data_IF_345326082274
#
_entry.id   IF_345326082274
#
_cell.length_a   1.000
_cell.length_b   1.000
_cell.length_c   1.000
_cell.angle_alpha   90.00
_cell.angle_beta   90.00
_cell.angle_gamma   90.00
#
_symmetry.space_group_name_H-M   'P 1'
#
loop_
_entity.id
_entity.type
_entity.pdbx_description
1 polymer ?
#
# COMPACT_ATOMS: atom_id res chain seq x y z
N UNK A 1 14.36 6.30 -8.87
CA UNK A 1 13.84 5.07 -8.03
C UNK A 1 13.25 5.32 -6.87
N UNK A 2 11.80 4.62 -6.17
CA UNK A 2 11.34 5.21 -5.75
C UNK A 2 11.17 4.82 -4.31
N UNK A 3 11.66 4.04 -3.64
CA UNK A 3 12.61 3.23 -3.03
C UNK A 3 13.67 3.37 -2.41
N UNK A 4 13.79 4.01 -0.81
CA UNK A 4 15.12 4.41 -0.20
C UNK A 4 15.29 3.34 0.78
N UNK A 5 16.16 2.54 1.11
CA UNK A 5 16.17 1.96 2.65
C UNK A 5 17.49 2.59 3.50
N UNK A 6 17.15 2.83 4.58
CA UNK A 6 18.12 3.31 5.45
C UNK A 6 18.49 2.08 6.23
N UNK A 7 19.78 2.24 6.64
CA UNK A 7 20.46 1.05 7.19
C UNK A 7 20.43 1.58 8.46
N UNK A 8 20.97 2.78 9.34
CA UNK A 8 20.98 3.54 10.31
C UNK A 8 20.59 5.22 10.06
N UNK A 9 20.99 5.36 11.38
CA UNK A 9 20.52 6.97 11.38
C UNK A 9 21.83 7.78 10.79
N UNK A 10 21.61 8.91 9.80
CA UNK A 10 22.42 9.64 8.81
C UNK A 10 22.33 9.39 7.43
N UNK A 11 21.53 9.14 7.13
CA UNK A 11 21.24 8.78 5.79
C UNK A 11 20.33 10.43 4.97
N UNK A 12 20.88 10.45 3.78
CA UNK A 12 20.20 11.50 3.51
C UNK A 12 18.57 11.32 2.26
N UNK A 13 17.62 11.42 2.01
CA UNK A 13 16.65 11.25 2.03
C UNK A 13 16.80 11.97 0.33
N UNK A 14 16.28 10.80 -0.71
CA UNK A 14 16.71 11.31 -2.11
C UNK A 14 15.73 11.80 -2.95
N UNK A 15 14.72 12.24 -2.35
CA UNK A 15 12.98 12.42 -2.52
C UNK A 15 12.29 12.98 -1.55
N UNK A 16 11.11 13.27 -1.80
CA UNK A 16 9.88 13.49 -0.66
C UNK A 16 8.84 12.61 -0.42
N UNK A 17 9.02 12.13 0.53
CA UNK A 17 8.19 10.67 0.87
C UNK A 17 7.53 10.18 2.17
N UNK A 18 6.74 9.15 2.68
CA UNK A 18 6.73 8.77 3.35
C UNK A 18 8.08 7.88 3.80
N UNK A 19 8.55 7.94 5.13
CA UNK A 19 9.21 6.94 5.43
C UNK A 19 8.57 6.29 6.92
N UNK A 20 8.64 5.14 6.58
CA UNK A 20 7.91 4.04 7.50
C UNK A 20 9.38 3.24 8.52
N UNK A 21 9.46 3.38 9.74
CA UNK A 21 10.56 3.33 10.39
C UNK A 21 10.53 1.18 10.95
N UNK A 22 11.71 1.33 10.75
CA UNK A 22 12.10 -0.49 11.13
C UNK A 22 11.05 -1.16 12.28
N UNK A 23 10.53 -0.31 12.95
CA UNK A 23 9.90 -0.72 14.02
C UNK A 23 8.60 -1.08 13.98
N UNK A 24 8.16 -0.39 12.91
CA UNK A 24 6.71 -0.35 12.68
C UNK A 24 6.85 -1.59 11.31
N UNK A 25 7.81 -2.35 11.00
CA UNK A 25 7.73 -3.38 10.17
C UNK A 25 7.86 -4.28 10.67
N UNK A 26 8.26 -4.81 11.90
CA UNK A 26 8.76 -5.68 12.71
C UNK A 26 7.81 -7.26 12.62
N UNK A 27 6.50 -6.42 12.43
CA UNK A 27 5.38 -7.42 12.58
C UNK A 27 5.30 -8.07 11.13
N UNK A 28 5.13 -7.55 10.17
CA UNK A 28 5.52 -7.48 8.36
C UNK A 28 6.54 -8.85 8.26
N UNK A 29 7.47 -9.30 9.30
CA UNK A 29 8.45 -10.42 8.75
C UNK A 29 9.78 -9.61 8.79
N UNK A 30 9.83 -8.44 9.31
CA UNK A 30 11.13 -8.05 9.18
C UNK A 30 11.99 -8.50 10.56
N UNK A 31 13.12 -9.01 11.02
CA UNK A 31 13.40 -9.62 12.56
C UNK A 31 14.08 -8.31 12.65
N UNK A 32 14.65 -6.97 11.85
CA UNK A 32 15.19 -6.18 12.97
C UNK A 32 15.84 -5.07 12.07
N UNK A 33 16.88 -4.07 12.88
CA UNK A 33 17.29 -2.99 11.55
C UNK A 33 18.06 -3.74 11.12
N UNK A 34 19.17 -5.20 11.62
CA UNK A 34 20.52 -5.82 11.16
C UNK A 34 19.83 -6.18 9.50
N UNK A 35 18.57 -6.53 9.16
CA UNK A 35 17.97 -6.87 7.62
C UNK A 35 18.21 -5.48 6.61
N UNK A 36 18.13 -4.42 7.17
CA UNK A 36 18.62 -3.36 6.16
C UNK A 36 19.68 -2.92 6.30
N UNK A 37 21.09 -3.61 7.04
CA UNK A 37 22.54 -2.76 7.29
C UNK A 37 23.09 -2.85 5.82
N UNK A 38 24.26 -2.60 5.38
CA UNK A 38 24.74 -2.02 4.96
C UNK A 38 25.93 -3.81 3.66
N UNK A 39 25.47 -4.67 4.46
CA UNK A 39 26.34 -5.82 4.39
C UNK A 39 24.92 -6.76 3.29
N UNK A 40 23.63 -6.11 3.71
CA UNK A 40 22.70 -7.12 2.43
C UNK A 40 22.57 -6.49 1.37
N UNK A 41 22.02 -6.93 0.44
CA UNK A 41 21.52 -6.89 -1.07
C UNK A 41 20.80 -5.80 -1.22
N UNK A 42 20.95 -4.66 -1.79
CA UNK A 42 20.11 -3.51 -1.95
C UNK A 42 18.93 -3.95 -2.28
N UNK A 43 18.53 -4.80 -3.46
CA UNK A 43 17.39 -5.78 -3.27
C UNK A 43 17.08 -6.49 -2.51
N UNK A 44 17.08 -7.44 -1.97
CA UNK A 44 16.98 -7.78 -0.58
C UNK A 44 16.14 -7.24 0.01
N UNK A 45 16.85 -5.80 0.97
CA UNK A 45 16.71 -4.97 1.87
C UNK A 45 15.28 -4.61 1.40
N UNK A 46 15.08 -3.92 -0.02
CA UNK A 46 14.03 -2.73 -1.06
C UNK A 46 12.62 -4.54 -0.77
N UNK A 47 13.04 -5.59 -1.54
CA UNK A 47 12.07 -6.12 -1.22
C UNK A 47 11.06 -7.03 0.03
N UNK A 48 12.17 -7.06 0.82
CA UNK A 48 12.57 -7.03 2.30
C UNK A 48 11.22 -6.13 2.67
N UNK A 49 11.68 -4.84 2.90
CA UNK A 49 10.49 -3.70 3.05
C UNK A 49 9.86 -3.59 3.03
N UNK A 50 9.17 -3.94 1.22
CA UNK A 50 7.92 -4.09 0.55
C UNK A 50 7.08 -4.98 1.12
N UNK A 51 7.79 -6.25 0.77
CA UNK A 51 6.69 -7.47 1.57
C UNK A 51 6.27 -6.87 3.08
N UNK A 52 6.85 -6.47 4.12
CA UNK A 52 6.26 -6.17 5.44
C UNK A 52 5.26 -5.09 4.71
N UNK A 53 5.05 -4.13 4.06
CA UNK A 53 4.50 -2.85 3.77
C UNK A 53 3.48 -3.99 3.49
N UNK A 54 3.63 -4.57 2.63
CA UNK A 54 2.46 -5.45 1.95
C UNK A 54 1.62 -6.36 2.73
N UNK A 55 2.10 -6.87 3.80
CA UNK A 55 1.83 -8.08 4.46
C UNK A 55 1.02 -7.16 5.75
N UNK A 56 1.73 -6.01 6.09
CA UNK A 56 1.17 -4.99 7.42
C UNK A 56 -0.45 -4.58 6.77
N UNK A 57 0.18 -3.96 5.87
CA UNK A 57 -1.27 -3.91 4.76
C UNK A 57 -2.56 -4.33 4.66
N UNK A 58 -2.34 -5.32 4.13
CA UNK A 58 -2.98 -6.03 3.98
C UNK A 58 -3.57 -7.38 4.88
N UNK A 59 -2.91 -7.54 6.17
CA UNK A 59 -3.57 -8.17 7.24
C UNK A 59 -4.32 -6.62 8.09
N UNK A 60 -4.21 -5.95 7.94
CA UNK A 60 -4.48 -4.62 8.79
C UNK A 60 -6.39 -4.58 8.34
N UNK A 61 -6.32 -4.38 7.22
CA UNK A 61 -7.34 -4.60 5.81
C UNK A 61 -8.32 -5.94 6.02
N UNK A 62 -7.50 -7.00 6.09
CA UNK A 62 -8.21 -8.27 6.55
C UNK A 62 -8.72 -8.42 7.88
N UNK A 63 -7.99 -7.68 8.58
CA UNK A 63 -8.68 -7.97 9.97
C UNK A 63 -9.85 -6.42 10.69
N UNK A 64 -9.92 -5.54 9.41
CA UNK A 64 -11.11 -5.05 9.34
C UNK A 64 -12.41 -5.69 9.66
N UNK A 65 -13.51 -5.48 10.94
CA UNK A 65 -15.10 -5.79 10.54
C UNK A 65 -15.40 -5.43 9.62
N UNK A 66 -16.69 -6.09 8.49
CA UNK A 66 -17.14 -6.18 7.84
C UNK A 66 -17.52 -4.81 7.77
N UNK A 67 -17.32 -4.15 6.28
CA UNK A 67 -18.04 -3.06 6.73
C UNK A 67 -17.01 -1.25 7.40
N UNK A 68 -15.81 -1.86 7.76
CA UNK A 68 -15.21 -1.34 8.35
C UNK A 68 -14.27 -0.39 7.73
N UNK A 69 -13.88 -1.19 6.06
CA UNK A 69 -12.75 -1.03 5.18
C UNK A 69 -13.72 -0.78 3.90
N UNK A 70 -14.19 0.38 3.60
CA UNK A 70 -15.43 1.34 2.57
C UNK A 70 -14.63 1.01 1.42
N UNK A 71 -15.03 0.22 0.36
CA UNK A 71 -14.88 0.50 -0.82
C UNK A 71 -13.03 -0.32 -0.98
N UNK A 72 -12.54 -1.14 -0.03
CA UNK A 72 -11.37 -1.65 -0.23
C UNK A 72 -11.53 -2.91 0.22
N UNK A 73 -10.86 -3.74 -0.72
CA UNK A 73 -10.41 -5.19 -0.06
C UNK A 73 -9.38 -5.42 -0.47
N UNK A 74 -8.41 -6.30 0.59
CA UNK A 74 -7.53 -6.94 0.15
C UNK A 74 -7.27 -8.37 0.04
N UNK A 75 -6.91 -9.31 -0.66
CA UNK A 75 -6.59 -10.55 -0.80
C UNK A 75 -4.39 -10.98 -0.46
N UNK A 76 -4.65 -11.81 0.38
CA UNK A 76 -3.44 -12.43 1.13
C UNK A 76 -3.37 -13.64 0.55
N UNK A 77 -2.06 -14.16 0.55
CA UNK A 77 -1.18 -15.08 0.33
C UNK A 77 -2.01 -16.25 0.94
N UNK A 78 -1.94 -17.99 0.34
CA UNK A 78 -1.75 -18.84 1.49
C UNK A 78 -0.73 -18.90 2.04
N UNK A 79 -0.46 -19.28 3.28
CA UNK A 79 0.77 -20.14 3.79
C UNK A 79 1.29 -21.23 3.52
N UNK A 80 0.51 -21.79 2.38
CA UNK A 80 0.67 -23.47 1.94
C UNK A 80 1.84 -23.74 1.15
N UNK A 81 2.15 -21.98 0.24
CA UNK A 81 2.87 -21.74 -0.77
C UNK A 81 4.06 -21.23 -0.85
N UNK A 82 5.49 -21.11 -1.57
CA UNK A 82 6.39 -20.21 -1.56
C UNK A 82 5.97 -18.44 -1.83
N UNK A 83 4.98 -18.80 -2.79
CA UNK A 83 4.95 -17.47 -3.85
C UNK A 83 3.57 -16.84 -3.18
N UNK A 84 3.94 -15.91 -2.09
CA UNK A 84 2.91 -15.35 -1.44
C UNK A 84 2.55 -13.79 -2.29
N UNK A 85 1.15 -13.83 -2.82
CA UNK A 85 0.74 -12.75 -3.87
C UNK A 85 -0.12 -12.15 -2.55
N UNK A 86 0.20 -10.97 -2.75
CA UNK A 86 -0.74 -9.46 -2.09
C UNK A 86 -1.32 -8.42 -3.23
N UNK A 87 -2.50 -8.65 -3.06
CA UNK A 87 -3.19 -7.43 -3.78
C UNK A 87 -4.24 -6.73 -2.66
N UNK A 88 -4.37 -5.36 -3.79
CA UNK A 88 -5.41 -4.05 -2.98
C UNK A 88 -6.28 -3.96 -4.10
N UNK A 89 -7.31 -4.22 -3.71
CA UNK A 89 -8.64 -3.09 -4.93
C UNK A 89 -9.32 -1.87 -3.85
N UNK A 90 -9.17 -0.68 -4.64
CA UNK A 90 -10.00 0.66 -4.36
C UNK A 90 -11.09 1.00 -5.28
N UNK A 91 -12.05 0.40 -4.31
CA UNK A 91 -13.18 1.49 -4.81
C UNK A 91 -13.51 2.74 -4.86
N UNK A 92 -13.77 3.52 -5.79
CA UNK A 92 -13.24 5.25 -5.97
C UNK A 92 -14.62 5.90 -6.65
N UNK A 93 -15.04 7.08 -6.45
CA UNK A 93 -16.38 7.67 -7.47
C UNK A 93 -15.59 8.77 -7.42
N UNK A 94 -16.76 9.53 -8.35
CA UNK A 94 -16.54 10.70 -9.45
C UNK A 94 -17.93 10.91 -9.47
N UNK A 95 -18.07 12.57 -9.08
CA UNK A 95 -19.79 13.08 -9.59
C UNK A 95 -18.99 14.14 -10.47
N UNK A 96 -19.92 13.82 -11.62
CA UNK A 96 -19.58 14.82 -12.46
C UNK A 96 -20.19 15.87 -12.62
N UNK A 97 -19.28 16.84 -13.26
CA UNK A 97 -19.67 18.32 -13.41
C UNK A 97 -19.81 19.56 -11.84
N UNK A 98 -18.95 18.53 -11.00
CA UNK A 98 -18.64 19.07 -9.61
C UNK A 98 -17.24 19.45 -9.83
N UNK A 99 -16.31 19.33 -10.52
CA UNK A 99 -15.29 19.29 -10.57
C UNK A 99 -14.17 18.79 -9.75
N UNK A 100 -15.32 17.61 -9.07
CA UNK A 100 -13.98 16.91 -8.10
C UNK A 100 -13.56 15.91 -8.63
N UNK A 101 -11.88 15.60 -8.33
CA UNK A 101 -11.24 14.54 -9.07
C UNK A 101 -11.67 12.87 -8.60
N UNK A 102 -11.42 11.50 -9.18
CA UNK A 102 -12.07 10.88 -8.73
C UNK A 102 -11.18 10.38 -7.32
N UNK A 103 -12.26 9.99 -6.13
CA UNK A 103 -11.79 9.94 -4.20
C UNK A 103 -12.09 8.36 -3.73
N UNK A 104 -11.86 8.28 -3.02
CA UNK A 104 -12.42 6.88 -2.37
C UNK A 104 -13.91 7.38 -2.27
N UNK A 105 -14.86 6.04 -2.20
CA UNK A 105 -16.30 6.56 -1.68
C UNK A 105 -16.07 7.16 -0.44
N UNK A 106 -16.74 8.39 -0.03
CA UNK A 106 -16.90 8.84 0.74
C UNK A 106 -17.49 7.99 2.50
N UNK A 107 -16.97 8.36 3.25
CA UNK A 107 -17.43 7.74 4.20
C UNK A 107 -19.08 8.22 5.02
N UNK A 108 -19.85 7.52 5.34
CA UNK A 108 -21.28 7.96 5.63
C UNK A 108 -21.11 8.89 6.95
N UNK A 109 -22.26 9.91 6.58
CA UNK A 109 -21.85 11.12 7.99
C UNK A 109 -23.31 10.75 8.57
N UNK A 110 -23.53 9.87 8.44
CA UNK A 110 -25.76 9.71 9.49
C UNK A 110 -25.90 8.06 9.38
N UNK A 111 -26.31 7.40 10.59
CA UNK A 111 -26.73 6.75 11.06
C UNK A 111 -25.55 5.62 11.62
N UNK A 112 -26.32 4.70 11.62
CA UNK A 112 -25.70 3.60 12.76
C UNK A 112 -24.03 3.37 12.19
N UNK A 113 -23.58 3.91 10.47
CA UNK A 113 -22.71 3.49 10.43
C UNK A 113 -21.80 4.59 10.50
N UNK A 114 -22.15 5.76 11.13
CA UNK A 114 -22.06 7.14 10.33
C UNK A 114 -20.05 7.35 11.13
N UNK A 115 -19.34 7.43 10.15
CA UNK A 115 -17.70 7.38 10.48
C UNK A 115 -17.61 6.09 10.45
N UNK A 116 -17.76 5.10 9.76
CA UNK A 116 -16.95 3.73 9.53
C UNK A 116 -16.54 3.84 7.93
N UNK A 117 -15.49 3.25 7.66
CA UNK A 117 -15.00 2.90 6.37
C UNK A 117 -13.51 3.58 6.34
N UNK A 118 -13.03 4.66 6.93
CA UNK A 118 -11.76 5.01 6.52
C UNK A 118 -10.82 4.20 7.72
N UNK A 119 -9.62 4.33 7.53
CA UNK A 119 -8.40 4.42 7.93
C UNK A 119 -7.28 5.11 7.83
N UNK A 120 -6.53 5.15 8.64
CA UNK A 120 -5.10 6.28 8.33
C UNK A 120 -3.72 5.82 7.82
N UNK A 121 -2.58 5.95 7.45
CA UNK A 121 -1.46 5.53 7.59
C UNK A 121 -1.04 5.27 9.65
N UNK A 122 -1.15 6.24 10.09
CA UNK A 122 -0.82 5.72 11.44
C UNK A 122 -1.02 4.61 12.14
N UNK A 123 -2.81 4.06 11.88
CA UNK A 123 -3.65 3.13 12.12
C UNK A 123 -2.40 1.79 11.60
N UNK A 124 -1.80 1.85 10.75
CA UNK A 124 -0.94 0.67 10.53
C UNK A 124 0.58 1.26 10.95
N UNK A 125 1.21 2.38 10.26
CA UNK A 125 2.29 2.31 10.98
C UNK A 125 2.50 3.75 12.09
N UNK A 126 2.30 3.76 13.13
CA UNK A 126 1.98 4.45 14.00
C UNK A 126 3.07 5.69 13.98
N UNK A 127 4.64 5.02 13.30
CA UNK A 127 5.84 5.87 13.81
C UNK A 127 6.08 6.22 12.60
N UNK A 128 5.39 6.21 11.28
CA UNK A 128 5.24 6.95 9.98
C UNK A 128 5.85 8.66 9.61
N UNK A 129 6.61 9.17 9.27
CA UNK A 129 6.80 10.07 9.19
C UNK A 129 6.85 11.19 7.77
N UNK A 130 6.78 11.93 7.20
CA UNK A 130 6.32 12.67 6.13
C UNK A 130 8.33 12.91 6.09
N UNK A 131 9.14 12.51 5.14
CA UNK A 131 10.45 13.31 4.93
C UNK A 131 10.79 13.88 3.57
N UNK A 132 10.93 14.90 3.90
CA UNK A 132 11.76 16.03 2.43
C UNK A 132 12.90 15.48 1.90
N UNK A 133 12.89 15.42 0.72
CA UNK A 133 14.25 15.70 0.20
C UNK A 133 15.60 16.37 0.50
N UNK A 134 16.49 15.64 0.68
CA UNK A 134 17.48 16.18 1.03
C UNK A 134 17.63 15.95 3.54
N UNK A 135 16.50 15.28 3.83
CA UNK A 135 16.47 15.20 4.93
C UNK A 135 16.86 13.87 5.48
N UNK A 136 17.36 14.22 6.71
CA UNK A 136 17.38 12.60 7.53
C UNK A 136 16.41 12.09 7.99
N UNK A 137 15.60 11.01 8.03
CA UNK A 137 15.05 10.26 8.38
C UNK A 137 14.69 10.04 10.14
N UNK A 138 16.29 10.07 10.15
CA UNK A 138 16.29 9.72 11.43
C UNK A 138 16.63 8.60 12.03
N UNK A 139 16.46 7.19 11.17
CA UNK A 139 16.51 6.08 11.84
C UNK A 139 16.53 5.38 10.54
N UNK A 140 16.72 3.87 10.55
CA UNK A 140 16.20 2.72 9.74
C UNK A 140 15.07 2.33 9.48
N UNK A 141 15.14 2.24 7.88
CA UNK A 141 13.79 2.18 7.79
C UNK A 141 13.35 2.35 6.31
N UNK A 142 12.25 1.88 5.27
CA UNK A 142 11.78 2.60 4.14
C UNK A 142 11.49 3.80 3.81
N UNK A 143 11.96 4.25 2.98
CA UNK A 143 11.21 5.84 2.22
C UNK A 143 10.37 5.39 0.81
N UNK A 144 9.35 5.76 0.88
CA UNK A 144 8.84 5.55 -0.46
C UNK A 144 8.10 6.87 -0.93
N UNK A 145 8.69 7.30 -1.86
CA UNK A 145 8.34 8.14 -2.68
C UNK A 145 7.13 8.50 -2.89
N UNK A 146 6.79 10.08 -2.55
CA UNK A 146 5.17 10.46 -2.78
C UNK A 146 4.97 10.68 -4.13
N UNK A 147 6.00 11.39 -5.10
CA UNK A 147 5.66 11.49 -6.23
C UNK A 147 5.36 10.22 -7.06
N UNK A 148 5.73 9.25 -6.90
CA UNK A 148 5.45 7.79 -7.79
C UNK A 148 4.36 7.36 -7.27
N UNK A 149 3.96 7.52 -5.79
CA UNK A 149 2.33 7.13 -5.57
C UNK A 149 1.58 7.81 -6.15
N UNK A 150 1.59 9.58 -6.27
CA UNK A 150 0.81 10.38 -6.91
C UNK A 150 0.49 9.86 -7.95
N UNK A 151 1.77 9.65 -9.06
CA UNK A 151 1.03 9.55 -10.52
C UNK A 151 0.35 8.17 -10.79
N UNK A 152 -0.17 7.18 -9.86
CA UNK A 152 -1.19 6.45 -9.45
C UNK A 152 -2.11 6.58 -8.74
N UNK A 153 -2.39 8.26 -8.35
CA UNK A 153 -4.17 8.30 -7.94
C UNK A 153 -3.63 9.06 -6.44
N UNK A 154 -2.47 8.63 -6.01
CA UNK A 154 -2.30 8.96 -4.15
C UNK A 154 -2.47 10.38 -4.28
N UNK A 155 -2.19 10.71 -2.98
CA UNK A 155 -2.28 12.31 -2.33
C UNK A 155 -0.35 12.58 -2.56
N UNK A 156 -0.02 14.24 -3.48
CA UNK A 156 0.91 14.75 -3.72
C UNK A 156 1.92 14.51 -2.35
N UNK A 157 2.91 14.88 -1.50
CA UNK A 157 3.93 14.85 -0.65
C UNK A 157 2.89 16.25 0.32
N UNK A 158 2.73 17.08 -0.46
CA UNK A 158 2.22 18.27 0.76
C UNK A 158 0.72 18.17 1.06
N UNK A 159 -0.08 17.19 0.14
CA UNK A 159 -1.15 17.15 0.86
C UNK A 159 -1.43 15.29 1.18
N UNK A 160 -0.45 14.35 1.31
CA UNK A 160 -0.22 13.90 2.32
C UNK A 160 -0.51 14.20 3.82
N UNK A 161 -1.68 13.47 4.28
CA UNK A 161 -2.05 13.14 6.03
C UNK A 161 -2.19 12.11 6.51
N UNK A 162 -1.11 11.75 7.34
CA UNK A 162 -0.94 10.71 8.27
C UNK A 162 -2.16 10.47 9.15
N UNK A 163 -2.78 11.09 9.32
CA UNK A 163 -3.83 11.03 10.42
C UNK A 163 -5.55 10.69 10.24
N UNK A 164 -5.30 11.12 8.78
CA UNK A 164 -6.64 10.95 7.59
C UNK A 164 -6.85 9.90 6.60
N UNK A 165 -7.96 9.30 5.83
CA UNK A 165 -8.50 8.43 5.01
C UNK A 165 -7.19 8.34 4.37
N UNK A 166 -6.76 6.91 4.45
CA UNK A 166 -5.82 6.72 3.11
C UNK A 166 -5.84 5.66 2.53
N UNK A 167 -6.95 5.61 1.91
CA UNK A 167 -7.35 4.70 1.03
C UNK A 167 -6.70 5.10 0.24
N UNK A 168 -7.12 6.30 -0.45
CA UNK A 168 -6.19 6.35 -1.75
C UNK A 168 -4.75 6.24 -2.19
N UNK A 169 -4.48 6.51 -1.10
CA UNK A 169 -2.93 6.03 -0.57
C UNK A 169 -2.41 4.98 -0.72
N UNK A 170 -2.71 4.02 -0.19
CA UNK A 170 -2.96 2.46 -0.33
C UNK A 170 -3.01 2.14 -1.64
N UNK A 171 -3.69 2.25 -1.91
CA UNK A 171 -4.99 2.04 -3.66
C UNK A 171 -3.61 2.33 -4.33
N UNK A 172 -4.09 3.33 -4.80
CA UNK A 172 -2.16 4.35 -5.45
C UNK A 172 -0.41 3.15 -5.11
N UNK A 173 -0.45 3.18 -4.13
CA UNK A 173 0.92 2.06 -4.08
C UNK A 173 1.03 1.01 -4.37
N UNK A 174 -0.57 0.33 -3.97
CA UNK A 174 -0.36 -1.54 -4.42
C UNK A 174 -0.07 -1.29 -6.02
N UNK A 175 -1.23 -0.62 -6.65
CA UNK A 175 -1.09 -0.36 -8.42
C UNK A 175 0.18 0.76 -8.77
N UNK A 176 0.93 1.13 -8.33
CA UNK A 176 2.28 1.57 -8.49
C UNK A 176 3.40 0.60 -8.59
N UNK A 177 3.41 -0.04 -7.12
CA UNK A 177 4.13 -1.51 -6.84
C UNK A 177 4.13 -2.85 -8.55
N UNK A 178 2.41 -2.74 -8.49
CA UNK A 178 2.19 -3.42 -9.08
C UNK A 178 2.76 -3.17 -11.06
N UNK A 179 2.58 -1.49 -11.32
CA UNK A 179 2.78 -1.63 -13.42
C UNK A 179 3.92 -0.78 -13.16
N UNK A 180 4.56 -0.23 -12.30
CA UNK A 180 6.04 0.67 -12.05
C UNK A 180 7.08 -0.18 -12.81
N UNK A 181 8.18 0.01 -13.28
CA UNK A 181 9.03 -0.75 -13.61
C UNK A 181 10.27 -0.47 -12.25
N UNK A 182 9.90 0.46 -11.28
CA UNK A 182 11.13 0.59 -10.06
C UNK A 182 11.32 -0.22 -9.60
N UNK A 183 10.11 -1.20 -9.12
CA UNK A 183 10.03 -2.39 -8.20
C UNK A 183 10.43 -3.30 -9.80
N UNK A 184 11.61 -3.98 -9.64
CA UNK A 184 12.40 -5.34 -10.75
C UNK A 184 11.82 -6.36 -10.84
N UNK A 185 11.32 -6.88 -11.58
CA UNK A 185 10.60 -8.46 -11.41
C UNK A 185 11.93 -9.05 -12.01
N UNK A 186 12.10 -10.32 -11.03
CA UNK A 186 13.03 -11.70 -11.37
C UNK A 186 13.00 -12.18 -12.28
N UNK A 187 14.52 -11.72 -12.54
CA UNK A 187 14.72 -12.51 -13.88
C UNK A 187 16.33 -13.06 -13.87
N UNK A 188 16.64 -13.61 -15.37
CA UNK A 188 18.36 -14.53 -15.18
C UNK A 188 19.22 -13.16 -14.64
N UNK A 189 19.40 -12.05 -14.90
CA UNK A 189 20.20 -10.91 -14.98
C UNK A 189 19.95 -10.14 -13.57
N UNK A 190 18.75 -10.11 -13.04
CA UNK A 190 17.97 -8.89 -12.36
C UNK A 190 17.52 -9.32 -11.04
N UNK A 191 18.12 -9.26 -9.72
CA UNK A 191 17.80 -9.97 -8.00
C UNK A 191 16.85 -8.98 -7.30
N UNK A 192 15.84 -9.92 -7.83
CA UNK A 192 14.45 -9.37 -6.92
C UNK A 192 13.61 -10.37 -6.80
N UNK A 193 12.86 -10.21 -5.79
CA UNK A 193 11.65 -11.38 -4.73
C UNK A 193 11.00 -11.63 -5.67
N UNK A 194 10.33 -10.13 -6.13
CA UNK A 194 9.51 -10.07 -7.21
C UNK A 194 9.24 -10.95 -8.32
N UNK A 195 7.88 -12.10 -8.43
CA UNK A 195 8.64 -12.89 -9.30
C UNK A 195 7.17 -12.99 -10.46
N UNK A 196 6.16 -11.85 -9.74
CA UNK A 196 4.91 -11.58 -10.83
C UNK A 196 4.32 -10.23 -10.11
N UNK A 197 3.80 -9.36 -11.03
CA UNK A 197 3.17 -8.13 -10.96
C UNK A 197 2.00 -8.21 -11.77
N UNK A 198 0.89 -7.69 -11.44
CA UNK A 198 -0.26 -7.26 -12.29
C UNK A 198 -1.70 -6.10 -11.63
N UNK A 199 -1.40 -5.15 -12.59
CA UNK A 199 -2.53 -4.05 -12.15
C UNK A 199 -3.44 -4.25 -13.17
N UNK A 200 -4.97 -4.41 -12.56
CA UNK A 200 -5.81 -4.54 -13.28
C UNK A 200 -6.75 -2.94 -14.01
N UNK A 201 -7.06 -3.42 -15.22
CA UNK A 201 -7.35 -2.04 -15.91
C UNK A 201 -8.94 -1.35 -15.14
N UNK A 202 -9.27 -0.52 -15.14
CA UNK A 202 -10.17 0.10 -14.13
C UNK A 202 -11.63 -0.95 -14.74
N UNK A 203 -12.57 -0.94 -13.55
CA UNK A 203 -13.55 -1.19 -14.00
C UNK A 203 -14.64 -0.74 -13.40
N UNK A 204 -15.90 -0.52 -14.11
CA UNK A 204 -17.04 0.26 -13.47
C UNK A 204 -17.74 -0.49 -12.70
N UNK A 205 -18.18 -0.06 -11.88
CA UNK A 205 -19.50 -1.31 -10.89
C UNK A 205 -20.68 -0.15 -10.52
N UNK A 206 -21.52 -0.88 -10.27
CA UNK A 206 -23.18 -0.76 -9.96
C UNK A 206 -23.23 -0.46 -8.70
N UNK A 207 -23.92 1.07 -8.18
CA UNK A 207 -24.08 1.45 -6.67
C UNK A 207 -25.13 0.47 -6.58
N UNK A 208 -25.26 0.21 -4.90
CA UNK A 208 -26.35 -0.56 -4.63
C UNK A 208 -27.09 0.30 -3.28
N UNK A 209 -28.68 0.15 -3.48
CA UNK A 209 -29.34 0.77 -2.63
C UNK A 209 -29.06 0.65 -1.06
N UNK A 210 -28.37 0.18 -0.49
CA UNK A 210 -27.63 0.53 0.68
C UNK A 210 -26.73 1.96 0.84
N UNK A 211 -25.96 2.47 -0.39
CA UNK A 211 -25.33 2.96 -0.03
C UNK A 211 -25.94 4.47 -0.11
N UNK A 212 -27.08 4.75 -0.74
CA UNK A 212 -27.78 6.29 -0.38
C UNK A 212 -29.06 5.84 0.58
N UNK A 213 -28.99 5.05 1.47
CA UNK A 213 -30.04 4.46 2.07
C UNK A 213 -30.48 5.71 3.16
N UNK A 214 -31.70 6.34 3.09
CA UNK A 214 -31.82 7.51 3.72
C UNK A 214 -31.20 7.96 5.16
N UNK A 215 -31.67 6.81 6.04
CA UNK A 215 -31.37 6.78 7.24
C UNK A 215 -30.24 5.78 7.78
N UNK A 216 -29.44 4.83 6.88
CA UNK A 216 -28.34 4.23 7.42
C UNK A 216 -27.66 3.77 6.20
N UNK A 217 -27.04 4.90 5.16
CA UNK A 217 -26.54 4.68 4.06
C UNK A 217 -25.05 4.23 4.34
N UNK A 218 -24.79 3.17 3.63
CA UNK A 218 -23.02 2.98 3.96
C UNK A 218 -22.29 3.80 3.11
N UNK A 219 -22.26 4.97 2.63
CA UNK A 219 -21.38 6.04 1.72
C UNK A 219 -22.19 7.47 1.81
N UNK A 220 -21.98 8.53 2.16
CA UNK A 220 -22.46 9.66 2.27
C UNK A 220 -22.51 10.24 0.58
N UNK A 221 -22.75 9.57 -0.63
CA UNK A 221 -22.90 9.65 -1.89
C UNK A 221 -24.82 10.15 -1.87
N UNK A 222 -24.96 11.47 -1.86
CA UNK A 222 -26.65 11.93 -2.09
C UNK A 222 -27.19 10.55 -3.40
N UNK A 223 -28.61 10.36 -2.98
CA UNK A 223 -29.15 9.66 -3.81
C UNK A 223 -29.46 10.28 -5.59
N UNK A 224 -29.81 12.13 -5.16
CA UNK A 224 -29.49 12.56 -6.44
C UNK A 224 -28.13 12.71 -7.00
N UNK A 225 -27.71 12.80 -6.32
CA UNK A 225 -26.01 12.60 -7.66
C UNK A 225 -25.93 11.14 -8.49
N UNK A 226 -26.27 10.22 -7.74
CA UNK A 226 -26.40 8.39 -8.75
C UNK A 226 -26.48 9.23 -10.18
N UNK A 227 -27.48 9.61 -10.61
CA UNK A 227 -27.29 10.00 -12.12
C UNK A 227 -25.96 10.43 -13.08
N UNK A 228 -25.00 11.38 -11.88
CA UNK A 228 -24.05 11.68 -12.58
C UNK A 228 -22.66 10.93 -12.00
N UNK A 229 -23.19 10.30 -11.35
CA UNK A 229 -21.85 9.72 -10.50
C UNK A 229 -21.09 8.08 -11.02
N UNK A 230 -20.05 8.43 -11.18
CA UNK A 230 -19.12 7.25 -12.23
C UNK A 230 -18.27 6.91 -10.68
N UNK A 231 -18.63 5.09 -10.98
CA UNK A 231 -17.60 4.38 -9.60
C UNK A 231 -16.98 3.33 -10.39
N UNK A 232 -15.64 3.47 -9.64
CA UNK A 232 -14.38 2.91 -10.96
C UNK A 232 -13.91 1.90 -9.36
N UNK A 233 -13.31 0.58 -9.93
CA UNK A 233 -12.68 -0.14 -9.22
C UNK A 233 -11.32 -0.93 -10.02
N UNK A 234 -10.29 0.13 -8.85
CA UNK A 234 -8.72 -0.74 -9.54
C UNK A 234 -8.22 -1.73 -8.37
N UNK A 235 -7.44 -2.41 -9.09
CA UNK A 235 -6.57 -3.36 -8.50
C UNK A 235 -5.46 -3.52 -8.85
N UNK A 236 -4.21 -3.95 -7.86
CA UNK A 236 -3.12 -4.05 -8.31
C UNK A 236 -2.33 -5.18 -7.12
N UNK A 237 -1.20 -5.81 -7.95
CA UNK A 237 -1.17 -6.95 -6.72
C UNK A 237 0.75 -7.50 -7.31
N UNK A 238 0.96 -7.48 -6.20
CA UNK A 238 2.54 -7.96 -6.41
C UNK A 238 2.81 -9.42 -5.87
N UNK A 239 3.75 -10.62 -6.23
CA UNK A 239 4.17 -11.61 -5.76
C UNK A 239 5.70 -11.72 -5.24
N UNK A 240 5.80 -12.33 -4.32
CA UNK A 240 7.00 -12.37 -3.71
C UNK A 240 7.19 -14.01 -3.41
N UNK A 241 8.17 -13.88 -3.51
CA UNK A 241 8.96 -15.91 -3.45
C UNK A 241 9.62 -15.94 -2.23
N UNK A 242 9.26 -16.49 -1.23
CA UNK A 242 9.80 -16.84 -0.04
C UNK A 242 10.62 -18.61 0.00
N UNK A 243 11.36 -18.44 0.60
CA UNK A 243 12.56 -19.66 1.33
C UNK A 243 12.13 -20.42 2.62
N UNK A 244 11.78 -21.24 2.52
CA UNK A 244 12.52 -22.09 4.26
C UNK A 244 13.53 -21.32 4.41
N UNK A 245 14.40 -20.47 5.32
CA UNK A 245 15.87 -20.69 5.87
C UNK A 245 16.13 -21.62 6.68
N UNK A 246 16.87 -22.63 6.90
CA UNK A 246 17.45 -23.34 8.02
C UNK A 246 18.27 -22.37 8.82
N UNK A 247 18.45 -23.11 9.72
CA UNK A 247 17.78 -23.88 10.42
C UNK A 247 16.60 -24.12 11.35
N UNK A 248 16.00 -22.68 11.84
CA UNK A 248 14.97 -22.23 12.33
C UNK A 248 14.09 -22.26 10.85
N UNK A 249 12.54 -23.10 10.93
CA UNK A 249 11.52 -22.45 9.92
C UNK A 249 11.29 -21.36 9.73
N UNK A 250 11.75 -20.68 9.59
CA UNK A 250 11.06 -18.39 8.96
C UNK A 250 11.29 -18.63 7.89
N UNK A 251 10.44 -18.13 7.30
CA UNK A 251 10.46 -17.80 5.77
C UNK A 251 10.97 -16.66 5.14
N UNK A 252 11.79 -16.82 4.65
CA UNK A 252 12.63 -15.47 4.31
C UNK A 252 12.72 -14.89 3.31
N UNK A 253 12.66 -13.97 2.69
CA UNK A 253 12.62 -13.60 0.63
C UNK A 253 13.54 -14.74 -0.23
N UNK A 254 13.24 -14.94 -0.88
CA UNK A 254 14.46 -15.38 -2.08
C UNK A 254 14.81 -14.46 -2.87
N UNK A 255 16.04 -14.65 -3.40
CA UNK A 255 16.63 -13.28 -4.41
C UNK A 255 17.61 -14.69 -5.22
N UNK A 256 17.00 -14.12 -6.31
CA UNK A 256 18.07 -15.15 -7.35
C UNK A 256 19.43 -14.79 -7.28
N UNK A 257 20.51 -16.16 -7.40
CA UNK A 257 21.67 -15.41 -7.60
C UNK A 257 21.75 -15.23 -8.96
N UNK A 258 22.76 -13.94 -9.04
CA UNK A 258 22.69 -13.33 -10.45
C UNK A 258 23.91 -13.68 -10.16
N UNK A 259 24.46 -14.48 -11.59
CA UNK A 259 25.73 -14.73 -11.79
C UNK A 259 26.47 -13.76 -12.76
N UNK A 260 27.26 -12.70 -12.50
CA UNK A 260 27.38 -11.64 -13.66
C UNK A 260 28.87 -12.51 -14.44
#
# INVERSE_FOLDING_TARGET
>A
MAFQIFPVVGGTADFDGLFIPVGDLLNGGIEGASEFADAEPAALKRDKGLFAVCELVTAYVAGLAPGVALGISASRPNTSTVNYQYGLTVQLYEVLGEGSPLAPLPVPSVGENAGIGDFSIEDIFPNAVKVAAAADPGGSGILIESASVANFGGPSHASLNLTTDSRMYFGALFRYMAASTDLPLRTASVASAVTAKSAAAPVTFFPTAAMTAATNPTTDIAAADLPRTVFVQQSGSVTFNLIASPPDPVMDLELNSVTI
#
